data_IF_601251639104
#
_entry.id   IF_601251639104
#
_cell.length_a   1.000
_cell.length_b   1.000
_cell.length_c   1.000
_cell.angle_alpha   90.00
_cell.angle_beta   90.00
_cell.angle_gamma   90.00
#
_symmetry.space_group_name_H-M   'P 1'
#
loop_
_entity.id
_entity.type
_entity.pdbx_description
1 polymer ?
#
# COMPACT_ATOMS: atom_id res chain seq x y z
N UNK A 1 -33.41 33.09 6.56
CA UNK A 1 -33.22 32.02 5.67
C UNK A 1 -31.76 31.05 6.46
N UNK A 2 -31.81 29.49 7.48
CA UNK A 2 -31.28 28.81 7.22
C UNK A 2 -31.56 27.96 6.56
N UNK A 3 -30.19 27.57 5.64
CA UNK A 3 -30.17 26.51 4.45
C UNK A 3 -29.96 24.92 5.36
N UNK A 4 -31.59 24.73 4.53
CA UNK A 4 -31.77 23.26 4.71
C UNK A 4 -30.77 22.48 4.62
N UNK A 5 -30.95 21.24 5.60
CA UNK A 5 -29.54 20.38 5.89
C UNK A 5 -29.55 20.02 4.25
N UNK A 6 -30.10 19.71 3.04
CA UNK A 6 -30.18 19.08 1.78
C UNK A 6 -29.21 19.78 1.06
N UNK A 7 -28.78 21.36 1.05
CA UNK A 7 -28.15 22.55 0.53
C UNK A 7 -26.96 21.94 0.95
N UNK A 8 -26.48 22.08 2.63
CA UNK A 8 -25.22 21.69 3.39
C UNK A 8 -24.51 20.16 2.41
N UNK A 9 -25.33 19.14 2.59
CA UNK A 9 -24.86 18.37 1.58
C UNK A 9 -24.87 18.28 0.40
N UNK A 10 -25.25 19.13 -0.39
CA UNK A 10 -24.85 19.70 -2.37
C UNK A 10 -23.71 20.15 -2.19
N UNK A 11 -23.95 21.38 -1.47
CA UNK A 11 -22.51 21.91 -1.09
C UNK A 11 -20.82 20.74 -1.24
N UNK A 12 -21.13 19.94 0.16
CA UNK A 12 -19.65 19.37 0.69
C UNK A 12 -19.73 17.97 -0.71
N UNK A 13 -20.64 17.66 -1.44
CA UNK A 13 -20.64 16.76 -2.80
C UNK A 13 -19.76 17.59 -3.85
N UNK A 14 -19.46 18.86 -4.14
CA UNK A 14 -19.34 19.34 -5.25
C UNK A 14 -17.80 19.69 -5.56
N UNK A 15 -17.19 19.91 -3.92
CA UNK A 15 -15.75 20.05 -3.46
C UNK A 15 -14.64 19.34 -3.69
N UNK A 16 -15.77 17.93 -3.93
CA UNK A 16 -14.68 16.66 -3.60
C UNK A 16 -14.38 15.65 -5.44
N UNK A 17 -14.57 16.14 -6.08
CA UNK A 17 -15.09 15.41 -7.51
C UNK A 17 -14.39 16.29 -8.73
N UNK A 18 -13.04 16.26 -8.14
CA UNK A 18 -11.97 17.02 -9.23
C UNK A 18 -11.59 15.85 -10.32
N UNK A 19 -11.97 15.97 -11.79
CA UNK A 19 -11.40 14.90 -12.57
C UNK A 19 -9.99 14.21 -12.11
N UNK A 20 -9.44 15.22 -12.20
CA UNK A 20 -7.80 14.47 -11.84
C UNK A 20 -7.72 13.13 -10.78
N UNK A 21 -8.88 13.60 -9.64
CA UNK A 21 -8.92 12.71 -8.11
C UNK A 21 -9.44 11.03 -8.80
N UNK A 22 -10.73 11.58 -9.36
CA UNK A 22 -11.36 9.93 -10.22
C UNK A 22 -10.29 9.41 -11.02
N UNK A 23 -9.49 9.57 -11.63
CA UNK A 23 -8.52 9.38 -12.85
C UNK A 23 -7.81 8.39 -11.94
N UNK A 24 -7.05 9.18 -10.88
CA UNK A 24 -6.02 8.28 -10.36
C UNK A 24 -6.72 7.45 -9.22
N UNK A 25 -7.88 7.59 -8.96
CA UNK A 25 -8.58 6.70 -7.93
C UNK A 25 -9.13 5.25 -8.81
N UNK A 26 -9.25 6.04 -10.23
CA UNK A 26 -9.50 4.87 -11.50
C UNK A 26 -8.15 3.93 -11.62
N UNK A 27 -6.94 4.39 -11.63
CA UNK A 27 -5.76 3.96 -11.25
C UNK A 27 -5.33 2.57 -10.52
N UNK A 28 -5.95 3.50 -9.48
CA UNK A 28 -5.46 2.85 -7.79
C UNK A 28 -6.18 1.44 -8.21
N UNK A 29 -7.56 1.50 -8.15
CA UNK A 29 -8.60 0.43 -8.15
C UNK A 29 -8.14 -0.58 -9.40
N UNK A 30 -7.65 -0.49 -10.42
CA UNK A 30 -7.19 -1.13 -11.48
C UNK A 30 -5.87 -1.79 -10.87
N UNK A 31 -5.04 -1.20 -10.43
CA UNK A 31 -4.06 -1.79 -9.77
C UNK A 31 -4.56 -2.71 -8.32
N UNK A 32 -5.36 -1.94 -7.99
CA UNK A 32 -5.98 -3.62 -6.42
C UNK A 32 -6.81 -4.69 -7.18
N UNK A 33 -7.45 -4.77 -8.83
CA UNK A 33 -8.32 -5.69 -9.34
C UNK A 33 -7.54 -6.17 -9.90
N UNK A 34 -6.25 -6.05 -10.68
CA UNK A 34 -5.55 -6.89 -11.13
C UNK A 34 -4.70 -7.58 -10.53
N UNK A 35 -4.84 -9.24 -10.90
CA UNK A 35 -3.91 -9.84 -10.05
C UNK A 35 -2.46 -9.97 -10.24
N UNK A 36 -1.38 -10.39 -9.71
CA UNK A 36 -0.10 -10.22 -10.58
C UNK A 36 0.15 -11.26 -11.12
N UNK A 37 -0.73 -12.44 -11.27
CA UNK A 37 -0.01 -13.24 -12.50
C UNK A 37 -1.16 -13.19 -13.69
N UNK A 38 -1.83 -11.95 -13.57
CA UNK A 38 -2.30 -11.00 -15.16
C UNK A 38 -1.57 -10.18 -15.06
N UNK A 39 -1.18 -9.23 -14.26
CA UNK A 39 -0.50 -8.02 -14.49
C UNK A 39 1.30 -8.31 -14.96
N UNK A 40 1.90 -9.36 -14.45
CA UNK A 40 3.40 -9.71 -14.80
C UNK A 40 3.35 -10.19 -16.34
N UNK A 41 2.53 -11.20 -16.40
CA UNK A 41 2.71 -11.55 -18.29
C UNK A 41 2.50 -10.07 -19.51
N UNK A 42 1.25 -9.40 -18.68
CA UNK A 42 0.79 -8.21 -19.30
C UNK A 42 2.34 -7.22 -19.76
N UNK A 43 2.61 -7.05 -18.16
CA UNK A 43 3.84 -5.55 -18.65
C UNK A 43 5.10 -6.74 -19.35
N UNK A 44 5.50 -7.92 -19.23
CA UNK A 44 6.06 -8.40 -20.13
C UNK A 44 6.25 -7.99 -21.61
N UNK A 45 4.33 -8.35 -21.93
CA UNK A 45 4.32 -8.24 -23.63
C UNK A 45 4.44 -7.01 -23.65
N UNK A 46 4.28 -6.27 -23.03
CA UNK A 46 3.98 -4.63 -23.67
C UNK A 46 5.80 -3.95 -23.13
N UNK A 47 6.28 -4.20 -22.06
CA UNK A 47 6.89 -3.47 -22.31
C UNK A 47 8.67 -3.84 -22.67
N UNK A 48 8.74 -5.63 -22.56
CA UNK A 48 9.59 -6.05 -22.94
C UNK A 48 9.71 -6.90 -24.27
N UNK A 49 8.43 -7.16 -24.73
CA UNK A 49 8.11 -8.08 -26.05
C UNK A 49 8.02 -6.94 -27.14
N UNK A 50 7.00 -5.72 -27.16
CA UNK A 50 6.72 -5.11 -27.75
C UNK A 50 7.63 -3.48 -27.89
N UNK A 51 8.00 -3.15 -27.12
CA UNK A 51 8.59 -2.07 -26.52
C UNK A 51 10.49 -2.08 -26.49
N UNK A 52 10.70 -3.43 -26.13
CA UNK A 52 11.87 -3.83 -25.57
C UNK A 52 13.35 -3.40 -24.59
N UNK A 53 12.42 -2.45 -23.85
CA UNK A 53 12.84 -1.40 -22.85
C UNK A 53 13.26 -2.03 -21.62
N UNK A 54 13.01 -3.42 -21.32
CA UNK A 54 13.66 -4.30 -19.82
C UNK A 54 13.58 -5.37 -20.36
N UNK A 55 14.36 -6.42 -19.92
CA UNK A 55 14.59 -8.16 -20.17
C UNK A 55 13.21 -8.86 -19.38
N UNK A 56 13.13 -9.95 -19.70
CA UNK A 56 11.61 -10.52 -19.70
C UNK A 56 11.83 -11.22 -18.49
N UNK A 57 13.14 -11.47 -18.49
CA UNK A 57 13.69 -12.53 -17.26
C UNK A 57 14.71 -11.95 -16.59
N UNK A 58 14.79 -13.14 -15.54
CA UNK A 58 16.15 -12.38 -14.88
C UNK A 58 16.61 -12.07 -13.05
N UNK A 59 17.33 -11.88 -12.82
CA UNK A 59 17.96 -11.03 -12.22
C UNK A 59 19.35 -10.45 -11.56
N UNK A 60 19.88 -10.18 -13.19
CA UNK A 60 21.13 -9.60 -13.09
C UNK A 60 21.64 -8.43 -13.32
N UNK A 61 20.69 -7.79 -14.03
CA UNK A 61 20.44 -6.23 -14.24
C UNK A 61 19.56 -5.55 -13.38
N UNK A 62 19.96 -3.70 -13.41
CA UNK A 62 18.58 -3.05 -12.77
C UNK A 62 17.50 -3.20 -13.68
N UNK A 63 17.71 -3.05 -14.74
CA UNK A 63 16.55 -3.26 -15.86
C UNK A 63 15.69 -4.84 -15.44
N UNK A 64 16.23 -5.88 -15.17
CA UNK A 64 15.60 -7.17 -14.95
C UNK A 64 14.55 -6.91 -13.84
N UNK A 65 14.98 -5.81 -12.99
CA UNK A 65 14.26 -5.74 -11.31
C UNK A 65 13.12 -4.91 -11.31
N UNK A 66 12.44 -4.00 -13.17
CA UNK A 66 11.73 -3.37 -12.70
C UNK A 66 10.59 -3.44 -12.94
N UNK A 67 10.22 -4.54 -13.65
CA UNK A 67 8.95 -5.10 -14.13
C UNK A 67 8.30 -5.82 -12.75
N UNK A 68 9.19 -7.04 -12.44
CA UNK A 68 9.00 -7.47 -11.45
C UNK A 68 8.43 -6.38 -9.99
N UNK A 69 9.30 -5.48 -9.65
CA UNK A 69 8.96 -4.32 -8.93
C UNK A 69 8.04 -3.72 -8.87
N UNK A 70 7.18 -3.31 -10.17
CA UNK A 70 5.92 -3.15 -10.51
C UNK A 70 4.91 -3.83 -10.31
N UNK A 71 5.40 -5.17 -10.52
CA UNK A 71 4.45 -5.80 -10.73
C UNK A 71 3.66 -6.10 -9.02
N UNK A 72 4.35 -6.51 -8.64
CA UNK A 72 4.59 -6.77 -7.26
C UNK A 72 4.20 -5.39 -6.19
N UNK A 73 4.88 -4.34 -6.27
CA UNK A 73 4.28 -2.97 -5.86
C UNK A 73 3.21 -2.17 -5.74
N UNK A 74 2.69 -2.34 -7.23
CA UNK A 74 1.57 -1.92 -7.52
C UNK A 74 0.35 -1.84 -7.10
N UNK A 75 0.07 -2.90 -6.71
CA UNK A 75 -1.00 -3.54 -5.54
C UNK A 75 -0.43 -2.68 -4.31
N UNK A 76 0.17 -3.46 -3.69
CA UNK A 76 0.70 -2.06 -2.37
C UNK A 76 0.12 -0.43 -2.45
N UNK A 77 1.06 -0.37 -3.16
CA UNK A 77 1.18 1.28 -3.53
C UNK A 77 -0.13 1.80 -3.88
N UNK A 78 -1.33 1.19 -4.72
CA UNK A 78 -2.71 1.27 -4.70
C UNK A 78 -3.43 1.50 -3.10
N UNK A 79 -3.58 0.30 -2.56
CA UNK A 79 -3.81 0.03 -1.31
C UNK A 79 -3.80 1.05 -0.30
N UNK A 80 -2.54 1.27 -0.36
CA UNK A 80 -1.65 2.35 0.68
C UNK A 80 -1.81 3.77 0.06
N UNK A 81 -2.51 4.44 -1.14
CA UNK A 81 -2.74 5.20 -1.61
C UNK A 81 -4.32 5.55 -1.49
N UNK A 82 -5.25 4.28 -1.87
CA UNK A 82 -6.52 4.22 -0.79
C UNK A 82 -6.56 4.62 0.59
N UNK A 83 -5.89 3.95 1.49
CA UNK A 83 -6.08 3.90 2.80
C UNK A 83 -5.73 5.77 3.21
N UNK A 84 -4.46 5.98 2.69
CA UNK A 84 -4.22 8.04 3.38
C UNK A 84 -5.14 8.68 2.51
N UNK A 85 -6.12 8.51 1.42
CA UNK A 85 -7.10 9.48 1.09
C UNK A 85 -8.15 9.37 2.01
N UNK A 86 -8.65 7.93 2.44
CA UNK A 86 -9.40 7.66 3.11
C UNK A 86 -9.42 8.33 4.42
N UNK A 87 -7.98 8.28 5.28
CA UNK A 87 -7.76 8.65 6.24
C UNK A 87 -7.51 10.28 6.33
N UNK A 88 -7.47 10.98 5.30
CA UNK A 88 -7.00 12.35 5.53
C UNK A 88 -8.49 12.95 5.50
N UNK A 89 -9.60 12.22 4.79
CA UNK A 89 -10.87 12.79 4.32
C UNK A 89 -11.52 12.65 5.70
N UNK A 90 -11.60 11.64 5.98
CA UNK A 90 -12.06 11.33 7.74
C UNK A 90 -11.33 12.11 8.75
N UNK A 91 -9.99 12.36 8.65
CA UNK A 91 -9.39 13.77 9.61
C UNK A 91 -10.18 14.82 9.28
N UNK A 92 -9.90 15.54 7.96
CA UNK A 92 -10.42 16.78 7.89
C UNK A 92 -11.98 17.37 7.96
N UNK A 93 -12.34 16.27 8.61
CA UNK A 93 -13.71 16.42 9.08
C UNK A 93 -13.75 16.91 10.75
N UNK A 94 -12.93 16.51 10.82
CA UNK A 94 -12.60 16.42 12.44
C UNK A 94 -13.00 17.80 13.22
N UNK A 95 -13.67 18.32 14.52
CA UNK A 95 -13.48 19.36 15.23
C UNK A 95 -12.48 20.16 15.43
N UNK A 96 -11.30 19.53 15.65
CA UNK A 96 -10.23 20.09 15.68
C UNK A 96 -9.48 21.17 14.51
N UNK A 97 -9.69 20.19 13.52
CA UNK A 97 -9.26 20.86 12.05
C UNK A 97 -10.26 21.93 11.75
N UNK A 98 -11.45 21.91 12.21
CA UNK A 98 -12.54 23.05 12.31
C UNK A 98 -11.95 24.20 12.58
N UNK A 99 -11.92 24.28 14.28
CA UNK A 99 -11.01 25.46 14.94
C UNK A 99 -10.43 26.01 14.52
N UNK A 100 -9.09 25.12 13.53
CA UNK A 100 -7.87 25.73 13.15
C UNK A 100 -7.83 26.66 11.92
N UNK A 101 -9.28 26.03 11.57
CA UNK A 101 -9.71 27.04 9.92
C UNK A 101 -10.39 28.63 10.41
N UNK A 102 -10.99 27.93 11.50
CA UNK A 102 -11.85 29.48 12.58
C UNK A 102 -10.98 30.36 12.68
N UNK A 103 -9.77 30.24 13.23
CA UNK A 103 -8.34 30.59 13.36
C UNK A 103 -7.26 31.47 12.34
N UNK A 104 -8.00 30.88 11.44
CA UNK A 104 -7.21 31.65 10.13
C UNK A 104 -5.93 30.76 9.59
N UNK A 105 -6.07 29.60 10.29
CA UNK A 105 -4.33 29.09 9.37
C UNK A 105 -4.69 29.29 8.00
N UNK A 106 -3.79 28.88 7.16
CA UNK A 106 -3.45 28.50 5.67
C UNK A 106 -3.92 26.99 5.48
N UNK A 107 -4.66 26.54 4.67
CA UNK A 107 -4.76 25.36 4.21
C UNK A 107 -3.68 24.40 4.17
N UNK A 108 -2.34 24.52 3.70
CA UNK A 108 -1.04 23.67 4.02
C UNK A 108 -0.53 23.56 4.95
N UNK A 109 -0.64 24.77 5.81
CA UNK A 109 -0.48 24.41 7.32
C UNK A 109 -1.22 23.48 8.17
N UNK A 110 -2.47 23.81 7.95
CA UNK A 110 -3.66 22.19 8.60
C UNK A 110 -3.22 21.39 8.02
N UNK A 111 -2.64 21.01 6.89
CA UNK A 111 -2.75 19.51 6.46
C UNK A 111 -1.54 19.27 6.98
N UNK A 112 -0.54 19.84 6.71
CA UNK A 112 0.89 19.22 7.23
C UNK A 112 1.26 18.95 8.63
N UNK A 113 0.31 19.91 9.51
CA UNK A 113 0.68 20.50 10.66
C UNK A 113 0.06 19.72 11.96
N UNK A 114 -1.16 19.32 11.14
CA UNK A 114 -2.65 19.14 12.25
C UNK A 114 -3.11 17.66 11.71
N UNK A 115 -3.36 18.03 10.45
CA UNK A 115 -4.12 16.66 9.59
C UNK A 115 -3.00 15.55 9.13
N UNK A 116 -2.09 15.70 8.85
CA UNK A 116 -1.12 14.42 8.19
C UNK A 116 -0.44 13.30 9.32
N UNK A 117 -0.34 13.88 10.71
CA UNK A 117 -0.03 12.85 11.09
C UNK A 117 -1.78 11.68 11.37
N UNK A 118 -2.12 11.96 12.05
CA UNK A 118 -3.49 11.58 12.29
C UNK A 118 -3.89 10.46 11.24
N UNK A 119 -3.88 11.28 9.77
CA UNK A 119 -4.53 10.87 8.61
C UNK A 119 -3.01 9.54 8.23
N UNK A 120 -1.99 9.60 8.30
CA UNK A 120 -1.29 8.55 8.18
C UNK A 120 -1.35 7.13 9.08
N UNK A 121 -1.12 7.55 9.90
CA UNK A 121 -1.96 6.65 11.27
C UNK A 121 -2.58 5.01 10.70
N UNK A 122 -3.78 4.97 9.72
CA UNK A 122 -4.03 3.66 9.07
C UNK A 122 -3.20 2.82 8.22
N UNK A 123 -2.29 3.80 7.43
CA UNK A 123 -1.12 3.66 6.46
C UNK A 123 0.13 3.37 7.36
N UNK A 124 0.24 3.70 8.49
CA UNK A 124 1.65 3.01 9.13
C UNK A 124 1.02 1.71 9.58
N UNK A 125 0.01 1.39 10.25
CA UNK A 125 -0.39 0.17 10.94
C UNK A 125 -0.62 -0.77 9.65
N UNK A 126 -0.71 -0.33 8.48
CA UNK A 126 -0.93 -1.48 7.17
C UNK A 126 0.93 -1.69 6.89
N UNK A 127 1.76 -0.95 6.85
CA UNK A 127 2.88 -0.84 6.91
C UNK A 127 3.78 -2.32 7.00
N UNK A 128 3.63 -2.68 8.09
CA UNK A 128 3.82 -4.07 9.37
C UNK A 128 3.51 -5.21 8.28
N UNK A 129 2.44 -5.34 8.11
CA UNK A 129 1.89 -6.48 7.33
C UNK A 129 1.98 -6.38 5.50
N UNK A 130 2.01 -5.41 4.72
CA UNK A 130 2.61 -5.07 3.16
C UNK A 130 3.99 -5.38 3.71
N UNK A 131 5.25 -5.10 4.48
CA UNK A 131 6.57 -4.95 4.06
C UNK A 131 6.75 -6.49 4.63
N UNK A 132 6.38 -7.20 5.19
CA UNK A 132 5.70 -8.66 5.99
C UNK A 132 5.71 -9.40 3.97
N UNK A 133 4.47 -9.16 3.56
CA UNK A 133 3.95 -9.64 2.45
C UNK A 133 5.16 -9.57 1.59
N UNK A 134 5.27 -8.10 0.79
CA UNK A 134 6.56 -7.69 0.40
C UNK A 134 8.14 -8.63 0.40
N UNK A 135 8.77 -8.46 1.63
CA UNK A 135 9.55 -9.76 1.71
C UNK A 135 9.18 -11.11 1.23
N UNK A 136 8.19 -11.84 2.17
CA UNK A 136 7.67 -13.18 2.02
C UNK A 136 7.71 -13.19 0.64
N UNK A 137 7.53 -12.47 -0.80
CA UNK A 137 7.73 -11.94 -2.19
C UNK A 137 5.77 -12.94 -2.15
N UNK A 138 6.08 -13.06 -3.80
CA UNK A 138 5.38 -13.44 -4.53
C UNK A 138 5.52 -14.78 -5.43
N UNK A 139 5.10 -15.69 -4.65
CA UNK A 139 5.93 -17.00 -5.45
C UNK A 139 5.33 -16.90 -6.92
N UNK A 140 4.46 -16.58 -7.24
CA UNK A 140 3.28 -16.51 -8.30
C UNK A 140 4.39 -15.52 -9.41
N UNK A 141 4.80 -14.08 -8.70
CA UNK A 141 5.84 -12.97 -9.21
C UNK A 141 7.24 -13.74 -9.54
N UNK A 142 7.66 -14.60 -8.58
CA UNK A 142 9.15 -14.75 -8.59
C UNK A 142 9.29 -16.08 -9.65
N UNK A 143 7.95 -17.04 -9.89
CA UNK A 143 7.81 -17.74 -10.88
C UNK A 143 7.84 -17.58 -11.90
N UNK A 144 6.61 -15.97 -12.69
CA UNK A 144 6.71 -15.76 -13.61
C UNK A 144 7.83 -14.84 -14.59
N UNK A 145 8.72 -13.98 -13.86
CA UNK A 145 9.93 -13.42 -13.83
C UNK A 145 11.42 -14.36 -13.97
N UNK A 146 11.06 -15.37 -13.35
CA UNK A 146 12.49 -16.56 -13.44
C UNK A 146 13.82 -15.96 -11.85
N UNK A 147 12.82 -15.31 -11.07
CA UNK A 147 13.61 -14.63 -9.50
C UNK A 147 13.89 -16.03 -8.42
N UNK A 148 15.26 -16.11 -8.99
CA UNK A 148 15.65 -17.09 -7.10
C UNK A 148 15.09 -16.81 -6.17
N UNK A 149 13.98 -16.75 -5.34
CA UNK A 149 13.18 -16.21 -4.31
C UNK A 149 12.45 -17.41 -3.13
N UNK A 150 12.64 -17.48 -2.22
CA UNK A 150 12.25 -17.68 -0.89
C UNK A 150 11.07 -18.37 -1.43
N UNK A 151 9.95 -18.20 -2.09
CA UNK A 151 8.74 -18.42 -2.48
C UNK A 151 8.66 -19.25 -3.24
N UNK A 152 9.60 -19.02 -4.42
CA UNK A 152 9.97 -20.74 -5.28
C UNK A 152 10.81 -22.13 -4.79
N UNK A 153 11.45 -21.01 -3.53
CA UNK A 153 11.52 -22.93 -2.67
C UNK A 153 11.08 -23.49 -1.93
N UNK A 154 10.18 -22.53 -0.80
CA UNK A 154 8.77 -22.87 -0.45
C UNK A 154 7.80 -23.97 -1.02
N UNK A 155 7.33 -23.75 -2.49
CA UNK A 155 6.25 -24.31 -3.53
C UNK A 155 7.24 -25.65 -3.80
N UNK A 156 8.48 -25.65 -4.26
CA UNK A 156 9.18 -26.77 -5.14
C UNK A 156 9.34 -27.81 -3.76
N UNK A 157 9.54 -27.63 -2.69
CA UNK A 157 9.57 -28.20 -1.52
C UNK A 157 8.16 -29.08 -1.26
N UNK A 158 7.04 -27.98 -1.30
CA UNK A 158 5.73 -28.54 -0.99
C UNK A 158 5.72 -29.19 -1.69
N UNK A 159 5.69 -29.47 -3.10
CA UNK A 159 5.61 -30.74 -4.23
C UNK A 159 6.63 -31.66 -4.20
N UNK A 160 8.10 -31.36 -3.89
CA UNK A 160 8.65 -32.78 -3.73
C UNK A 160 8.69 -33.35 -1.90
N UNK A 161 7.72 -32.80 -1.72
CA UNK A 161 7.21 -33.22 -0.20
C UNK A 161 8.32 -33.36 1.04
N UNK A 162 9.30 -32.49 0.85
CA UNK A 162 10.55 -32.29 1.45
C UNK A 162 9.93 -31.30 2.96
N UNK A 163 9.29 -31.94 4.25
CA UNK A 163 8.61 -31.30 4.95
C UNK A 163 9.76 -30.23 5.71
N UNK A 164 10.72 -30.75 5.70
CA UNK A 164 12.09 -30.03 6.25
C UNK A 164 12.12 -28.62 5.72
N UNK A 165 12.21 -28.61 5.23
CA UNK A 165 12.30 -27.21 4.07
C UNK A 165 11.00 -26.57 4.36
N UNK A 166 9.89 -27.35 3.80
CA UNK A 166 8.44 -26.09 4.55
C UNK A 166 8.62 -26.05 5.43
N UNK A 167 8.93 -26.55 6.39
CA UNK A 167 9.10 -26.07 8.04
C UNK A 167 9.92 -25.15 8.44
N UNK A 168 11.10 -24.96 8.02
CA UNK A 168 12.09 -23.78 8.07
C UNK A 168 11.60 -22.59 7.42
N UNK A 169 11.16 -23.02 6.17
CA UNK A 169 10.64 -21.37 5.59
C UNK A 169 9.18 -20.82 6.22
N UNK A 170 8.54 -21.61 6.79
CA UNK A 170 7.41 -20.86 7.29
C UNK A 170 7.66 -20.99 8.76
N UNK A 171 9.11 -21.33 9.02
CA UNK A 171 9.34 -20.64 10.30
C UNK A 171 10.06 -18.98 10.10
N UNK A 172 10.94 -19.22 9.15
CA UNK A 172 11.22 -17.89 8.84
C UNK A 172 10.60 -16.93 8.88
N UNK A 173 9.66 -17.06 7.73
CA UNK A 173 8.56 -15.74 7.29
C UNK A 173 7.59 -15.53 8.58
N UNK A 174 7.38 -16.33 9.52
CA UNK A 174 6.40 -16.37 10.94
C UNK A 174 7.39 -15.16 11.56
N UNK A 175 8.83 -15.45 11.97
CA UNK A 175 10.06 -14.34 12.38
C UNK A 175 10.04 -13.31 11.74
N UNK A 176 10.14 -13.13 10.47
CA UNK A 176 9.97 -12.20 9.67
C UNK A 176 8.62 -11.12 10.02
N UNK A 177 7.65 -11.65 9.86
CA UNK A 177 6.07 -11.15 10.16
C UNK A 177 6.25 -10.71 11.65
N UNK A 178 6.44 -11.29 12.43
CA UNK A 178 6.36 -11.03 14.00
C UNK A 178 7.30 -9.83 14.13
N UNK A 179 8.80 -9.71 13.31
CA UNK A 179 9.66 -8.72 13.55
C UNK A 179 9.00 -7.32 12.79
N UNK A 180 8.73 -7.13 11.51
CA UNK A 180 7.85 -5.92 10.77
C UNK A 180 6.93 -5.92 11.80
N UNK A 181 5.87 -6.29 12.16
CA UNK A 181 5.16 -6.00 13.44
C UNK A 181 5.29 -5.09 14.35
N UNK A 182 6.51 -5.85 15.00
CA UNK A 182 6.57 -5.25 16.18
C UNK A 182 7.25 -3.70 15.84
N UNK A 183 8.23 -3.51 14.96
CA UNK A 183 8.43 -2.10 14.26
C UNK A 183 7.73 -1.51 14.13
N UNK A 184 6.40 -1.87 13.37
CA UNK A 184 5.40 -0.90 13.08
C UNK A 184 4.25 -0.27 14.30
N UNK A 185 4.51 -1.48 15.44
CA UNK A 185 3.68 -1.19 16.43
C UNK A 185 4.67 0.04 17.65
N UNK A 186 5.95 -0.09 17.50
CA UNK A 186 6.71 0.81 18.13
C UNK A 186 6.67 2.27 17.36
N UNK A 187 6.78 2.50 15.76
CA UNK A 187 6.28 3.58 15.32
C UNK A 187 5.04 3.88 15.32
N UNK A 188 3.60 3.05 15.39
CA UNK A 188 2.49 3.55 16.38
C UNK A 188 2.58 4.22 17.39
N UNK A 189 3.59 3.91 18.61
CA UNK A 189 3.31 4.01 19.63
C UNK A 189 3.93 5.35 19.99
N UNK A 190 4.81 5.58 19.04
CA UNK A 190 5.46 6.82 18.81
C UNK A 190 4.85 8.04 17.81
N UNK A 191 4.01 7.46 17.21
CA UNK A 191 2.89 8.57 16.48
C UNK A 191 2.10 8.57 17.41
N UNK A 192 1.27 7.73 18.18
CA UNK A 192 0.22 7.97 19.10
C UNK A 192 0.27 7.88 20.77
N UNK A 193 0.83 8.83 21.61
CA UNK A 193 1.33 8.45 22.40
C UNK A 193 -0.13 8.42 23.67
N UNK A 194 -1.33 9.00 22.81
CA UNK A 194 -2.39 8.67 24.03
C UNK A 194 -2.97 7.31 24.32
N UNK A 195 -2.96 6.51 23.44
CA UNK A 195 -3.12 5.38 23.18
C UNK A 195 -2.35 4.38 24.68
N UNK A 196 -1.97 4.86 25.24
CA UNK A 196 -0.99 4.76 26.36
C UNK A 196 -1.68 4.53 27.57
N UNK A 197 -2.98 4.85 27.87
CA UNK A 197 -3.28 5.01 28.91
C UNK A 197 -5.17 4.72 29.24
N UNK A 198 -5.26 4.32 28.22
CA UNK A 198 -6.89 3.17 28.09
C UNK A 198 -7.00 1.62 28.28
N UNK A 199 -5.58 1.20 29.35
CA UNK A 199 -5.91 0.20 29.98
C UNK A 199 -6.16 0.05 31.16
#
# INVERSE_FOLDING_TARGET
HTPTRRQRQMCIRDRHNRPSESVLMGFAMLGICLPAFVLGPILIMVFSMQLGWFNPFGWNTLGDRVLPAITLGLFYAAYIARLARSGMLDVMRLDYIRTARAKGLAKKAIVIRHALRTALYPVVAYLGPAVAGLISGSFVVETIFFIPGLGSFFVNSAFNRDSTMVMGTVLFYAVLILFFNLIVDLIQMWMNPRTRYDD
#
